data_IF_817050122178
#
_entry.id   IF_817050122178
#
_cell.length_a   1.000
_cell.length_b   1.000
_cell.length_c   1.000
_cell.angle_alpha   90.00
_cell.angle_beta   90.00
_cell.angle_gamma   90.00
#
_symmetry.space_group_name_H-M   'P 1'
#
loop_
_entity.id
_entity.type
_entity.pdbx_description
1 polymer ?
#
# COMPACT_ATOMS: atom_id res chain seq x y z
N UNK A 1 -20.48 -70.66 41.74
CA UNK A 1 -19.37 -71.19 41.69
C UNK A 1 -17.91 -71.35 40.90
N UNK A 2 -17.01 -70.66 41.54
CA UNK A 2 -15.97 -71.94 42.02
C UNK A 2 -15.27 -72.29 40.67
N UNK A 3 -13.97 -71.00 39.88
CA UNK A 3 -12.47 -71.45 40.51
C UNK A 3 -11.64 -70.57 40.16
N UNK A 4 -10.42 -70.23 40.63
CA UNK A 4 -9.15 -69.67 40.00
C UNK A 4 -8.18 -70.92 39.32
N UNK A 5 -7.87 -70.35 38.15
CA UNK A 5 -6.46 -70.97 38.54
C UNK A 5 -5.52 -70.19 37.56
N UNK A 6 -4.03 -69.85 37.92
CA UNK A 6 -3.07 -68.99 37.58
C UNK A 6 -1.97 -69.97 36.44
N UNK A 7 -1.35 -69.10 35.42
CA UNK A 7 -0.09 -69.52 35.42
C UNK A 7 0.48 -68.76 34.31
N UNK A 8 1.46 -68.19 33.79
CA UNK A 8 2.58 -67.99 33.04
C UNK A 8 2.60 -67.22 32.35
N UNK A 9 3.02 -65.73 32.17
CA UNK A 9 4.43 -65.40 31.52
C UNK A 9 4.67 -65.47 30.19
N UNK A 10 4.74 -64.40 29.16
CA UNK A 10 5.60 -64.36 28.59
C UNK A 10 5.49 -63.28 28.42
N UNK A 11 6.00 -62.08 28.19
CA UNK A 11 6.26 -60.36 27.92
C UNK A 11 7.35 -60.13 26.48
N UNK A 12 6.25 -60.32 25.12
CA UNK A 12 7.29 -59.67 24.22
C UNK A 12 6.86 -58.28 24.36
N UNK A 13 7.90 -57.54 24.33
CA UNK A 13 7.80 -55.94 24.72
C UNK A 13 8.48 -55.38 22.90
N UNK A 14 7.16 -55.27 22.03
CA UNK A 14 7.56 -55.21 20.69
C UNK A 14 8.10 -53.73 20.33
N UNK A 15 8.96 -53.47 20.85
CA UNK A 15 9.69 -51.79 20.70
C UNK A 15 9.37 -51.60 19.13
N UNK A 16 8.43 -50.96 19.23
CA UNK A 16 7.99 -49.91 17.78
C UNK A 16 8.93 -48.67 17.50
N UNK A 17 10.13 -48.86 16.89
CA UNK A 17 10.38 -47.93 16.42
C UNK A 17 9.25 -46.72 15.65
N UNK A 18 9.46 -45.38 15.92
CA UNK A 18 8.68 -44.53 15.99
C UNK A 18 9.97 -43.63 14.92
N UNK A 19 9.44 -44.03 14.33
CA UNK A 19 10.14 -42.50 12.78
C UNK A 19 9.76 -41.27 13.24
N UNK A 20 10.69 -40.74 13.80
CA UNK A 20 10.30 -39.24 14.47
C UNK A 20 10.83 -38.53 12.42
N UNK A 21 9.69 -38.28 11.88
CA UNK A 21 9.61 -37.58 10.75
C UNK A 21 10.53 -36.24 11.29
N UNK A 22 11.52 -35.63 11.02
CA UNK A 22 11.99 -34.08 11.37
C UNK A 22 11.34 -33.34 10.50
N UNK A 23 10.47 -32.60 10.49
CA UNK A 23 9.69 -31.41 10.41
C UNK A 23 10.56 -30.38 9.92
N UNK A 24 11.41 -30.22 9.17
CA UNK A 24 11.96 -29.39 8.42
C UNK A 24 11.22 -27.98 8.77
N UNK A 25 11.27 -27.44 9.50
CA UNK A 25 10.71 -26.20 9.62
C UNK A 25 11.42 -25.44 8.86
N UNK A 26 10.81 -24.94 7.64
CA UNK A 26 11.37 -24.06 6.32
C UNK A 26 11.97 -22.75 7.48
N UNK A 27 12.84 -22.63 7.69
CA UNK A 27 13.55 -21.05 7.54
C UNK A 27 12.34 -19.97 6.81
N UNK A 28 11.95 -18.91 7.31
CA UNK A 28 11.31 -18.45 6.33
C UNK A 28 12.33 -17.32 5.63
N UNK A 29 12.25 -17.29 4.84
CA UNK A 29 13.64 -15.96 3.83
C UNK A 29 13.14 -14.97 4.42
N UNK A 30 14.23 -13.92 4.45
CA UNK A 30 13.96 -12.69 4.86
C UNK A 30 12.86 -12.21 4.13
N UNK A 31 11.47 -11.54 4.48
CA UNK A 31 10.78 -10.78 3.80
C UNK A 31 11.80 -9.58 3.20
N UNK A 32 11.85 -9.97 1.80
CA UNK A 32 12.23 -8.71 1.26
C UNK A 32 11.45 -7.47 1.26
N UNK A 33 11.57 -6.84 2.01
CA UNK A 33 10.93 -5.48 2.27
C UNK A 33 11.11 -4.76 1.04
N UNK A 34 10.22 -4.84 -0.57
CA UNK A 34 10.47 -4.25 -1.61
C UNK A 34 10.66 -3.14 -1.53
N UNK A 35 11.91 -2.43 -1.59
CA UNK A 35 12.22 -0.87 -1.42
C UNK A 35 11.64 -0.52 -2.52
N UNK A 36 11.43 1.00 -2.47
CA UNK A 36 10.78 1.35 -3.31
C UNK A 36 11.16 1.53 -5.06
N UNK A 37 10.22 0.76 -5.48
CA UNK A 37 10.39 0.64 -6.91
C UNK A 37 10.86 1.97 -7.50
N UNK A 38 12.25 2.54 -7.40
CA UNK A 38 12.52 3.75 -8.48
C UNK A 38 12.27 3.27 -9.68
N UNK A 39 11.34 3.35 -10.24
CA UNK A 39 11.02 3.72 -11.92
C UNK A 39 11.77 5.00 -11.51
N UNK A 40 12.32 5.42 -12.29
CA UNK A 40 12.54 7.13 -12.76
C UNK A 40 12.06 7.63 -12.74
N UNK A 41 11.62 8.84 -11.45
CA UNK A 41 10.71 9.99 -11.17
C UNK A 41 11.86 10.75 -11.77
N UNK A 42 11.29 11.44 -12.71
CA UNK A 42 11.61 12.48 -13.15
C UNK A 42 11.83 13.70 -12.68
N UNK A 43 12.74 14.65 -12.70
CA UNK A 43 13.41 15.98 -11.88
C UNK A 43 11.39 16.79 -11.89
N UNK A 44 10.94 17.67 -10.96
CA UNK A 44 9.92 18.32 -10.96
C UNK A 44 10.65 19.40 -12.33
N UNK A 45 9.31 19.84 -13.01
CA UNK A 45 9.93 21.46 -13.92
C UNK A 45 10.11 22.31 -12.61
N UNK A 46 11.19 23.12 -12.79
CA UNK A 46 11.21 24.10 -11.94
C UNK A 46 10.25 25.02 -11.73
N UNK A 47 9.46 25.62 -12.98
CA UNK A 47 8.51 26.53 -12.60
C UNK A 47 7.30 25.68 -11.79
N UNK A 48 7.30 24.51 -11.98
CA UNK A 48 6.27 23.67 -10.83
C UNK A 48 6.24 23.74 -9.15
N UNK A 49 7.91 23.63 -9.36
CA UNK A 49 7.89 24.02 -7.73
C UNK A 49 8.65 25.07 -7.11
N UNK A 50 8.61 26.41 -7.83
CA UNK A 50 8.67 27.68 -7.70
C UNK A 50 8.18 27.62 -6.31
N UNK A 51 7.11 27.65 -6.17
CA UNK A 51 6.39 28.17 -4.84
C UNK A 51 5.40 27.44 -4.08
N UNK A 52 4.51 27.38 -3.49
CA UNK A 52 3.66 26.39 -2.79
C UNK A 52 2.24 26.69 -4.03
N UNK A 53 2.32 27.94 -4.52
CA UNK A 53 1.32 28.36 -5.72
C UNK A 53 1.48 27.46 -6.65
N UNK A 54 2.59 27.38 -6.83
CA UNK A 54 3.12 26.50 -8.37
C UNK A 54 3.05 24.78 -8.01
N UNK A 55 3.56 24.18 -7.39
CA UNK A 55 2.98 23.10 -7.04
C UNK A 55 1.40 22.69 -6.71
N UNK A 56 0.82 23.48 -6.06
CA UNK A 56 -0.61 23.42 -6.29
C UNK A 56 -1.64 23.32 -7.43
N UNK A 57 -1.11 24.46 -8.36
CA UNK A 57 -1.84 24.93 -9.17
C UNK A 57 -1.10 23.28 -10.92
N UNK A 58 0.16 23.27 -10.44
CA UNK A 58 0.45 22.08 -11.38
C UNK A 58 0.14 20.62 -11.09
N UNK A 59 -0.53 20.33 -9.43
CA UNK A 59 -1.34 19.22 -8.93
C UNK A 59 -2.88 19.41 -9.46
N UNK A 60 -2.89 20.46 -9.14
CA UNK A 60 -4.32 20.32 -9.99
C UNK A 60 -4.78 20.26 -11.72
N UNK A 61 -3.90 20.97 -12.26
CA UNK A 61 -3.53 21.21 -13.81
C UNK A 61 -3.54 19.27 -14.30
N UNK A 62 -2.71 18.51 -13.26
CA UNK A 62 -2.24 17.51 -13.86
C UNK A 62 -3.69 16.41 -13.42
N UNK A 63 -4.55 16.42 -12.15
CA UNK A 63 -5.46 15.86 -11.93
C UNK A 63 -6.85 16.31 -13.18
N UNK A 64 -6.69 17.50 -13.37
CA UNK A 64 -8.07 18.16 -14.33
C UNK A 64 -8.20 17.80 -15.93
N UNK A 65 -9.10 18.25 -16.56
CA UNK A 65 -9.39 18.24 -17.82
C UNK A 65 -10.35 17.24 -18.54
N UNK A 66 -10.90 17.27 -19.26
CA UNK A 66 -12.27 16.98 -19.85
C UNK A 66 -12.20 15.33 -20.26
N UNK A 67 -13.14 14.76 -20.44
CA UNK A 67 -13.35 13.29 -20.45
C UNK A 67 -12.30 12.49 -21.51
N UNK A 68 -11.79 11.58 -21.41
CA UNK A 68 -10.51 10.58 -22.65
C UNK A 68 -9.49 11.79 -22.60
N UNK A 69 -9.30 12.64 -22.01
CA UNK A 69 -7.98 13.73 -21.76
C UNK A 69 -6.76 12.29 -21.01
N UNK A 70 -5.87 11.86 -21.52
CA UNK A 70 -4.43 11.34 -21.02
C UNK A 70 -4.17 12.33 -19.75
N UNK A 71 -3.74 11.89 -18.38
CA UNK A 71 -3.15 12.72 -17.62
C UNK A 71 -1.41 12.59 -17.28
N UNK A 72 -0.73 13.96 -17.47
CA UNK A 72 0.61 14.09 -17.38
C UNK A 72 0.83 12.93 -15.48
N UNK A 73 1.26 11.81 -15.59
CA UNK A 73 1.33 11.10 -14.18
C UNK A 73 2.80 11.36 -13.73
N UNK A 74 3.55 11.44 -14.91
CA UNK A 74 5.09 11.36 -14.78
C UNK A 74 5.40 13.21 -13.90
N UNK A 75 4.54 13.87 -14.55
CA UNK A 75 4.53 15.25 -13.53
C UNK A 75 3.93 15.36 -12.55
N UNK A 76 2.74 14.41 -12.11
CA UNK A 76 2.10 13.99 -10.64
C UNK A 76 3.09 13.48 -9.84
N UNK A 77 4.29 12.71 -10.49
CA UNK A 77 5.30 11.88 -9.48
C UNK A 77 6.23 12.94 -9.10
N UNK A 78 6.07 13.62 -10.21
CA UNK A 78 7.82 14.65 -9.42
C UNK A 78 7.48 15.56 -8.58
N UNK A 79 6.42 15.86 -8.07
CA UNK A 79 5.65 17.07 -7.65
C UNK A 79 6.00 16.23 -5.46
N UNK A 80 5.99 14.97 -5.28
CA UNK A 80 6.05 14.58 -4.43
C UNK A 80 7.63 13.96 -3.95
N UNK A 81 8.09 14.32 -2.61
CA UNK A 81 9.07 13.82 -2.02
C UNK A 81 9.03 12.49 -1.95
N UNK A 82 10.16 11.05 -1.87
CA UNK A 82 10.04 10.03 -1.69
C UNK A 82 9.01 10.14 -0.40
N UNK A 83 8.22 8.87 -0.79
CA UNK A 83 7.38 8.78 0.47
C UNK A 83 6.31 9.47 0.92
N UNK A 84 6.03 10.18 0.27
CA UNK A 84 4.93 11.53 0.17
C UNK A 84 3.49 10.83 -0.10
N UNK A 85 2.71 11.02 0.51
CA UNK A 85 1.46 10.21 0.90
C UNK A 85 0.01 11.33 0.18
N UNK A 86 -0.90 10.72 -0.22
CA UNK A 86 -2.29 11.81 -0.33
C UNK A 86 -3.21 10.78 0.83
N UNK A 87 -3.73 11.40 1.01
CA UNK A 87 -5.08 11.11 2.57
C UNK A 87 -5.68 11.34 2.22
N UNK A 88 -6.73 11.22 1.50
CA UNK A 88 -8.79 12.14 1.18
C UNK A 88 -9.12 11.03 2.78
N UNK A 89 -9.98 12.36 3.12
CA UNK A 89 -10.91 11.68 4.14
C UNK A 89 -12.70 12.16 3.41
N UNK A 90 -13.32 11.26 3.65
CA UNK A 90 -15.05 11.36 3.17
C UNK A 90 -15.37 10.30 4.05
N UNK A 91 -17.01 11.10 3.85
CA UNK A 91 -18.27 9.80 4.25
C UNK A 91 -18.16 8.93 3.41
N UNK A 92 -18.83 7.80 3.48
CA UNK A 92 -18.85 6.69 3.11
C UNK A 92 -19.76 5.77 3.63
N UNK A 93 -20.75 5.24 3.52
CA UNK A 93 -21.76 4.72 4.19
C UNK A 93 -22.28 5.19 5.77
N UNK A 94 -21.93 6.77 5.66
CA UNK A 94 -22.51 7.34 7.11
C UNK A 94 -21.32 7.28 8.01
N UNK A 95 -20.96 6.90 7.56
CA UNK A 95 -18.96 7.16 8.63
C UNK A 95 -17.98 8.09 7.86
N UNK A 96 -17.37 8.62 8.47
CA UNK A 96 -15.94 9.12 8.18
C UNK A 96 -14.95 8.51 7.77
N UNK A 97 -14.80 8.26 6.93
CA UNK A 97 -12.90 6.88 6.19
C UNK A 97 -11.76 8.10 6.08
N UNK A 98 -10.59 7.39 6.43
CA UNK A 98 -9.68 7.33 6.01
C UNK A 98 -8.99 7.10 4.90
N UNK A 99 -8.47 7.25 4.14
CA UNK A 99 -7.77 6.70 2.78
C UNK A 99 -6.17 7.70 2.72
N UNK A 100 -5.34 5.97 2.70
CA UNK A 100 -3.74 6.43 2.78
C UNK A 100 -3.45 5.92 1.25
N UNK A 101 -3.07 6.66 0.18
CA UNK A 101 -2.41 6.37 -0.90
C UNK A 101 -0.98 6.60 -1.00
N UNK A 102 -0.14 5.64 -1.50
CA UNK A 102 0.93 6.38 -2.07
C UNK A 102 0.58 6.96 -3.63
N UNK A 103 1.80 7.72 -4.43
CA UNK A 103 1.31 8.27 -5.23
C UNK A 103 1.02 7.62 -6.35
N UNK A 104 1.48 6.50 -6.77
CA UNK A 104 1.01 5.29 -7.53
C UNK A 104 -0.48 4.34 -7.64
N UNK A 105 -0.62 4.58 -6.19
CA UNK A 105 -1.73 3.52 -5.98
C UNK A 105 -2.91 5.00 -5.96
N UNK A 106 -2.90 5.88 -5.83
CA UNK A 106 -3.84 7.46 -6.44
C UNK A 106 -3.80 7.35 -7.69
N UNK A 107 -2.82 7.19 -8.55
CA UNK A 107 -3.03 7.18 -9.84
C UNK A 107 -3.80 5.91 -10.35
N UNK A 108 -3.33 4.53 -10.21
CA UNK A 108 -3.85 3.59 -10.76
C UNK A 108 -5.56 3.46 -9.90
N UNK A 109 -6.05 4.21 -8.90
CA UNK A 109 -7.59 3.83 -8.02
C UNK A 109 -8.06 5.03 -8.60
N UNK A 110 -7.68 5.95 -8.97
CA UNK A 110 -8.06 7.34 -9.61
C UNK A 110 -8.07 8.10 -10.98
N UNK A 111 -7.06 7.54 -11.73
CA UNK A 111 -6.48 7.66 -12.92
C UNK A 111 -7.98 7.29 -14.06
N UNK A 112 -8.22 6.15 -13.64
CA UNK A 112 -8.90 5.13 -14.44
C UNK A 112 -10.01 6.19 -14.89
N UNK A 113 -10.69 6.81 -13.21
CA UNK A 113 -11.77 7.50 -13.26
C UNK A 113 -11.88 8.64 -13.76
N UNK A 114 -10.80 9.47 -12.82
CA UNK A 114 -10.30 10.99 -13.90
C UNK A 114 -10.65 11.09 -15.43
N UNK A 115 -9.67 10.18 -15.94
CA UNK A 115 -10.00 10.21 -17.35
C UNK A 115 -11.42 9.71 -18.02
N UNK A 116 -11.91 8.74 -17.37
CA UNK A 116 -13.31 8.31 -18.28
C UNK A 116 -13.96 8.99 -18.03
N UNK A 117 -14.61 9.80 -16.96
CA UNK A 117 -15.57 10.64 -16.95
C UNK A 117 -15.40 12.26 -17.10
N UNK A 118 -13.72 13.03 -17.18
CA UNK A 118 -13.64 14.23 -17.10
C UNK A 118 -13.69 14.85 -15.83
N UNK A 119 -12.62 15.49 -15.27
CA UNK A 119 -12.41 16.05 -13.77
C UNK A 119 -12.03 17.35 -13.84
N UNK A 120 -12.58 18.06 -13.01
CA UNK A 120 -12.08 19.81 -13.31
C UNK A 120 -11.61 20.13 -11.32
N UNK A 121 -10.70 20.30 -11.09
CA UNK A 121 -10.73 20.79 -9.81
C UNK A 121 -11.01 22.36 -9.88
N UNK A 122 -11.77 22.74 -8.61
CA UNK A 122 -11.88 24.27 -7.96
C UNK A 122 -11.46 24.68 -7.05
N UNK A 123 -10.61 25.06 -6.34
CA UNK A 123 -10.44 25.68 -5.06
C UNK A 123 -10.96 26.74 -4.93
N UNK A 124 -11.62 26.18 -3.84
CA UNK A 124 -13.15 27.15 -3.18
C UNK A 124 -12.36 27.93 -2.11
N UNK A 125 -11.27 27.46 -1.32
CA UNK A 125 -10.96 28.72 -0.41
C UNK A 125 -9.81 27.60 0.13
N UNK A 126 -8.26 28.73 0.58
CA UNK A 126 -7.09 28.35 0.93
C UNK A 126 -6.55 29.31 1.81
N UNK A 127 -6.09 28.86 2.96
CA UNK A 127 -5.32 29.66 3.83
C UNK A 127 -3.74 28.87 3.93
N UNK A 128 -2.52 29.80 3.69
CA UNK A 128 -1.96 29.54 3.82
C UNK A 128 -0.98 29.63 5.45
N UNK A 129 -0.35 28.50 6.00
CA UNK A 129 0.34 28.43 6.83
C UNK A 129 1.95 27.92 7.06
N UNK A 130 2.85 28.83 7.00
CA UNK A 130 4.15 28.37 6.80
C UNK A 130 5.01 28.80 7.99
N UNK A 131 5.65 27.73 8.53
CA UNK A 131 6.29 27.50 9.91
C UNK A 131 7.55 26.42 9.64
N UNK A 132 8.36 27.85 8.88
CA UNK A 132 9.65 27.36 8.78
C UNK A 132 9.83 25.82 7.93
N UNK A 133 10.97 25.29 9.45
CA UNK A 133 11.26 24.05 8.97
C UNK A 133 10.35 22.68 9.89
N UNK A 134 9.07 22.88 9.71
CA UNK A 134 7.94 22.14 10.47
C UNK A 134 6.58 22.11 9.60
#
# INVERSE_FOLDING_TARGET
MRSVTSLLATSVLAITLGSVAASAQAVPAPATVAGPVVVLVPAAAPADVASIDAIITALYDVISGPAGQPRDWNRMRSLFIPGGRLMPTGVRQGATALRVYEVNDYIALSGPQLERVGFRERELARRIEQFGHI
#
